data_IF_195017555941
#
_entry.id   IF_195017555941
#
_cell.length_a   1.000
_cell.length_b   1.000
_cell.length_c   1.000
_cell.angle_alpha   90.00
_cell.angle_beta   90.00
_cell.angle_gamma   90.00
#
_symmetry.space_group_name_H-M   'P 1'
#
loop_
_entity.id
_entity.type
_entity.pdbx_description
1 polymer ?
#
# COMPACT_ATOMS: atom_id res chain seq x y z
N UNK A 1 -9.57 -4.68 -18.79
CA UNK A 1 -8.06 -4.24 -18.54
C UNK A 1 -7.36 -5.38 -18.14
N UNK A 2 -6.58 -6.13 -18.71
CA UNK A 2 -5.65 -7.41 -18.41
C UNK A 2 -4.38 -6.82 -16.76
N UNK A 3 -5.01 -6.96 -15.90
CA UNK A 3 -3.72 -6.62 -14.62
C UNK A 3 -3.09 -7.51 -14.89
N UNK A 4 -1.49 -6.71 -15.26
CA UNK A 4 -0.25 -7.56 -15.21
C UNK A 4 -0.12 -8.32 -13.23
N UNK A 5 -0.74 -9.31 -13.44
CA UNK A 5 -0.26 -10.20 -11.79
C UNK A 5 1.03 -10.58 -12.02
N UNK A 6 1.88 -10.23 -10.55
CA UNK A 6 2.76 -10.31 -10.17
C UNK A 6 3.01 -12.04 -10.04
N UNK A 7 4.07 -12.43 -10.41
CA UNK A 7 3.85 -13.95 -10.33
C UNK A 7 3.44 -14.51 -9.01
N UNK A 8 3.86 -14.13 -7.65
CA UNK A 8 3.44 -14.25 -6.23
C UNK A 8 1.91 -14.17 -6.42
N UNK A 9 0.80 -13.30 -6.84
CA UNK A 9 -0.28 -12.69 -6.85
C UNK A 9 -0.93 -14.10 -7.31
N UNK A 10 -0.13 -14.85 -8.33
CA UNK A 10 -0.91 -15.81 -9.14
C UNK A 10 -0.86 -17.18 -8.18
N UNK A 11 0.28 -17.21 -7.08
CA UNK A 11 0.04 -18.61 -6.22
C UNK A 11 -0.92 -18.32 -5.30
N UNK A 12 -1.24 -17.06 -4.55
CA UNK A 12 -2.36 -16.73 -3.65
C UNK A 12 -3.50 -17.13 -4.02
N UNK A 13 -4.17 -17.19 -5.80
CA UNK A 13 -5.09 -16.67 -5.75
C UNK A 13 -5.94 -18.28 -6.20
N UNK A 14 -7.11 -19.07 -6.30
CA UNK A 14 -7.43 -19.62 -6.33
C UNK A 14 -7.82 -19.79 -7.83
N UNK A 15 -8.18 -21.18 -8.39
CA UNK A 15 -8.48 -21.35 -10.11
C UNK A 15 -9.75 -20.41 -10.52
N UNK A 16 -10.48 -20.22 -9.76
CA UNK A 16 -12.15 -19.36 -10.14
C UNK A 16 -12.04 -18.21 -9.40
N UNK A 17 -11.13 -17.99 -8.51
CA UNK A 17 -10.60 -16.32 -8.35
C UNK A 17 -10.72 -15.54 -9.31
N UNK A 18 -11.27 -14.54 -9.45
CA UNK A 18 -11.08 -13.43 -10.76
C UNK A 18 -10.53 -11.86 -9.59
N UNK A 19 -10.00 -11.28 -10.47
CA UNK A 19 -9.12 -9.98 -9.48
C UNK A 19 -10.05 -8.90 -10.37
N UNK A 20 -10.82 -8.67 -9.33
CA UNK A 20 -11.76 -7.41 -10.22
C UNK A 20 -10.94 -5.92 -9.20
N UNK A 21 -10.63 -5.50 -8.35
CA UNK A 21 -9.64 -4.35 -8.27
C UNK A 21 -8.48 -4.51 -7.75
N UNK A 22 -7.01 -3.72 -8.29
CA UNK A 22 -5.70 -3.38 -7.43
C UNK A 22 -5.96 -2.33 -7.11
N UNK A 23 -6.01 -2.25 -5.58
CA UNK A 23 -5.70 -0.76 -5.27
C UNK A 23 -4.16 -0.82 -4.27
N UNK A 24 -3.37 0.09 -5.26
CA UNK A 24 -2.32 0.71 -4.21
C UNK A 24 -2.21 1.79 -3.51
N UNK A 25 -1.04 1.95 -2.17
CA UNK A 25 -0.85 2.99 -1.24
C UNK A 25 -0.69 4.34 -2.43
N UNK A 26 -1.22 5.46 -1.86
CA UNK A 26 -0.99 6.51 -3.41
C UNK A 26 0.50 7.45 -2.89
N UNK A 27 0.79 7.43 -4.00
CA UNK A 27 2.45 7.95 -4.42
C UNK A 27 2.70 9.18 -3.55
N UNK A 28 1.69 10.12 -3.01
CA UNK A 28 1.99 11.17 -2.24
C UNK A 28 2.40 10.65 -0.43
N UNK A 29 2.56 9.61 -0.17
CA UNK A 29 2.80 8.94 0.98
C UNK A 29 4.39 8.46 1.31
N UNK A 30 4.04 7.78 -0.11
CA UNK A 30 6.05 7.86 -0.74
C UNK A 30 6.98 9.23 -0.67
N UNK A 31 6.34 10.17 -1.75
CA UNK A 31 6.83 11.22 -1.42
C UNK A 31 7.54 11.80 -0.06
N UNK A 32 5.91 11.80 0.67
CA UNK A 32 6.53 12.74 2.07
C UNK A 32 7.55 11.86 2.81
N UNK A 33 7.56 10.71 2.76
CA UNK A 33 8.12 9.49 3.54
C UNK A 33 9.69 9.88 2.88
N UNK A 34 9.91 9.70 2.00
CA UNK A 34 11.15 9.72 1.05
C UNK A 34 11.73 11.60 0.81
N UNK A 35 10.96 12.42 1.36
CA UNK A 35 11.93 13.55 1.13
C UNK A 35 12.86 13.52 1.99
N UNK A 36 12.60 13.39 2.93
CA UNK A 36 13.22 13.58 4.45
C UNK A 36 14.82 12.71 4.43
N UNK A 37 14.46 11.69 3.91
CA UNK A 37 15.93 10.71 3.50
C UNK A 37 16.63 11.18 2.44
N UNK A 38 16.00 11.73 1.06
CA UNK A 38 16.64 12.58 0.36
C UNK A 38 17.49 13.64 0.54
N UNK A 39 16.80 14.66 1.21
CA UNK A 39 17.25 16.06 1.88
C UNK A 39 18.16 15.49 2.57
N UNK A 40 18.26 14.87 3.62
CA UNK A 40 19.68 14.36 4.82
C UNK A 40 20.51 14.00 3.96
N UNK A 41 20.45 13.03 2.47
CA UNK A 41 21.52 12.47 1.98
C UNK A 41 22.33 13.94 1.20
N UNK A 42 21.10 14.20 0.36
CA UNK A 42 21.92 15.90 0.20
C UNK A 42 22.70 16.72 0.61
N UNK A 43 22.00 17.39 2.01
CA UNK A 43 22.92 17.69 3.11
C UNK A 43 24.24 17.65 3.48
N UNK A 44 24.49 15.73 3.53
CA UNK A 44 25.14 15.49 3.98
C UNK A 44 26.43 15.22 3.09
N UNK A 45 25.71 15.30 1.57
CA UNK A 45 26.67 15.71 0.53
C UNK A 45 27.54 16.74 0.41
N UNK A 46 26.49 17.66 0.38
CA UNK A 46 26.98 18.99 0.22
C UNK A 46 28.04 19.62 1.54
N UNK A 47 27.58 18.95 2.84
CA UNK A 47 28.44 19.19 3.60
C UNK A 47 29.76 18.32 3.95
N UNK A 48 29.93 17.27 3.00
CA UNK A 48 31.53 16.88 2.98
C UNK A 48 32.11 17.55 1.47
N UNK A 49 31.27 17.81 0.84
CA UNK A 49 32.15 18.65 -0.21
C UNK A 49 32.66 20.20 0.21
N UNK A 50 31.67 20.68 1.33
CA UNK A 50 32.16 21.88 1.85
C UNK A 50 32.97 21.93 2.92
N UNK A 51 33.40 20.61 3.23
CA UNK A 51 34.56 20.09 4.79
C UNK A 51 35.58 20.20 3.71
N UNK A 52 35.68 19.22 2.13
CA UNK A 52 36.69 18.47 1.49
C UNK A 52 37.69 20.29 0.84
N UNK A 53 36.40 21.37 0.29
CA UNK A 53 37.13 22.96 0.35
C UNK A 53 37.47 23.12 1.20
N UNK A 54 37.34 23.18 2.53
CA UNK A 54 37.85 24.37 3.56
C UNK A 54 38.88 23.24 4.35
N UNK A 55 38.82 22.19 4.61
CA UNK A 55 40.29 22.02 5.98
C UNK A 55 41.46 21.12 4.95
N UNK A 56 42.03 21.71 5.49
CA UNK A 56 43.80 21.57 5.48
C UNK A 56 43.74 20.34 4.84
N UNK A 57 44.85 20.20 3.76
CA UNK A 57 45.68 18.85 3.42
C UNK A 57 45.62 17.85 4.24
N UNK A 58 45.02 16.58 3.91
CA UNK A 58 45.39 15.90 5.09
C UNK A 58 44.24 15.32 5.99
N UNK A 59 43.22 15.91 6.04
CA UNK A 59 42.14 15.86 6.65
C UNK A 59 41.46 15.09 6.28
N UNK A 60 40.51 14.28 6.68
CA UNK A 60 39.78 13.04 6.13
C UNK A 60 38.39 13.02 6.98
N UNK A 61 38.09 14.09 7.23
CA UNK A 61 36.84 14.25 8.13
C UNK A 61 35.31 14.08 6.84
N UNK A 62 35.98 14.85 5.90
CA UNK A 62 35.20 14.72 5.22
C UNK A 62 34.32 13.61 4.45
N UNK A 63 35.69 12.65 4.57
CA UNK A 63 35.63 11.08 4.18
C UNK A 63 34.17 10.19 5.18
N UNK A 64 34.27 10.35 6.15
CA UNK A 64 33.56 9.90 7.34
C UNK A 64 32.52 10.70 7.06
N UNK A 65 31.90 11.91 6.77
CA UNK A 65 30.43 12.46 6.30
C UNK A 65 30.04 11.64 4.90
N UNK A 66 31.08 11.96 4.08
CA UNK A 66 30.40 10.94 2.76
C UNK A 66 30.08 9.36 2.88
N UNK A 67 30.52 8.93 3.83
CA UNK A 67 30.85 7.35 4.45
C UNK A 67 29.94 6.98 4.87
N UNK A 68 28.73 7.97 5.81
CA UNK A 68 28.19 8.17 6.80
C UNK A 68 26.39 8.61 6.56
N UNK A 69 26.81 9.03 4.80
CA UNK A 69 25.86 9.41 3.58
C UNK A 69 25.26 7.98 3.04
N UNK A 70 25.72 7.05 3.17
CA UNK A 70 25.01 6.08 2.68
C UNK A 70 23.74 5.36 3.38
N UNK A 71 23.82 6.10 4.81
CA UNK A 71 22.83 5.77 5.90
C UNK A 71 21.16 6.31 5.14
N UNK A 72 21.05 7.55 5.04
CA UNK A 72 20.22 7.84 4.35
C UNK A 72 19.81 7.55 3.45
N UNK A 73 20.94 7.25 2.05
CA UNK A 73 20.82 6.54 0.76
C UNK A 73 19.88 5.30 1.24
N UNK A 74 20.53 4.50 1.92
CA UNK A 74 20.23 3.21 2.31
C UNK A 74 18.48 3.00 2.72
N UNK A 75 18.03 3.94 3.38
CA UNK A 75 16.50 4.67 4.33
C UNK A 75 16.19 4.73 2.95
N UNK A 76 16.44 5.46 1.77
CA UNK A 76 15.37 5.99 1.15
C UNK A 76 14.98 4.95 0.03
N UNK A 77 16.05 3.93 -0.32
CA UNK A 77 15.75 2.82 -1.03
C UNK A 77 15.55 1.86 -0.36
N UNK A 78 15.25 1.68 1.16
CA UNK A 78 14.52 0.86 1.50
C UNK A 78 12.77 1.09 1.27
N UNK A 79 12.73 2.96 2.10
CA UNK A 79 11.17 3.19 1.49
C UNK A 79 10.82 3.02 0.37
N UNK A 80 11.64 3.21 -0.12
CA UNK A 80 10.92 2.59 -2.37
C UNK A 80 10.47 1.43 -2.14
N UNK A 81 11.51 0.47 -1.37
CA UNK A 81 11.08 -0.68 -1.79
C UNK A 81 9.49 -1.31 -1.02
N UNK A 82 9.60 -0.74 0.09
CA UNK A 82 8.43 -1.08 1.06
C UNK A 82 7.61 -0.99 0.07
N UNK A 83 7.19 0.33 -0.26
CA UNK A 83 5.95 1.35 -1.13
C UNK A 83 5.37 0.34 -2.04
N UNK A 84 6.62 0.00 -3.08
CA UNK A 84 6.40 -1.12 -3.80
C UNK A 84 5.89 -2.10 -3.81
N UNK A 85 5.89 -2.63 -2.55
CA UNK A 85 5.70 -4.76 -2.23
C UNK A 85 4.55 -4.23 -1.59
N UNK A 86 3.96 -2.83 -1.50
CA UNK A 86 2.61 -3.09 -0.62
C UNK A 86 1.39 -3.07 -1.23
N UNK A 87 0.62 -3.91 -1.80
CA UNK A 87 -0.48 -3.80 -2.37
C UNK A 87 -1.84 -4.54 -2.22
N UNK A 88 -2.99 -4.11 -2.41
CA UNK A 88 -4.29 -4.26 -2.09
C UNK A 88 -5.12 -5.17 -3.04
N UNK A 89 -5.36 -6.69 -3.11
CA UNK A 89 -6.21 -6.72 -3.97
C UNK A 89 -7.63 -7.18 -3.92
N UNK A 90 -8.62 -6.43 -4.66
CA UNK A 90 -9.58 -7.25 -4.32
C UNK A 90 -10.15 -8.04 -5.23
N UNK A 91 -10.84 -9.59 -4.63
CA UNK A 91 -11.41 -10.58 -5.90
C UNK A 91 -12.84 -10.56 -6.11
N UNK A 92 -13.13 -11.37 -6.29
CA UNK A 92 -15.14 -11.98 -6.31
C UNK A 92 -15.09 -12.20 -5.29
N UNK A 93 -14.48 -12.80 -4.24
CA UNK A 93 -14.08 -14.00 -3.10
C UNK A 93 -13.91 -13.22 -1.53
N UNK A 94 -12.95 -12.15 -1.82
CA UNK A 94 -12.10 -11.70 -0.48
C UNK A 94 -11.48 -10.34 -0.99
N UNK A 95 -10.58 -9.74 -0.17
CA UNK A 95 -9.62 -8.57 0.34
C UNK A 95 -8.57 -9.39 0.20
N UNK A 96 -7.45 -9.38 -0.43
CA UNK A 96 -5.94 -10.04 -0.26
C UNK A 96 -5.31 -8.82 0.16
N UNK A 97 -4.69 -8.44 1.10
CA UNK A 97 -3.52 -7.92 1.61
C UNK A 97 -2.33 -8.43 1.83
N UNK A 98 -1.81 -7.15 0.60
CA UNK A 98 -0.24 -7.88 0.71
C UNK A 98 1.25 -6.99 0.91
N UNK A 99 1.90 -7.46 1.67
CA UNK A 99 2.89 -6.37 2.67
C UNK A 99 4.41 -6.86 2.56
N UNK A 100 5.14 -6.22 2.89
CA UNK A 100 6.55 -6.93 3.39
C UNK A 100 7.30 -6.65 2.29
N UNK A 101 8.68 -6.50 2.40
CA UNK A 101 9.88 -6.36 1.39
C UNK A 101 11.09 -7.84 1.86
N UNK A 102 11.23 -8.14 2.52
CA UNK A 102 12.02 -9.50 3.32
C UNK A 102 10.94 -10.65 3.27
N UNK A 103 10.13 -10.51 4.38
CA UNK A 103 9.02 -11.08 5.69
C UNK A 103 7.68 -10.79 4.39
N UNK A 104 6.93 -10.86 3.63
CA UNK A 104 5.93 -11.05 2.85
C UNK A 104 4.93 -11.04 4.26
N UNK A 105 3.65 -10.39 4.55
CA UNK A 105 2.70 -10.73 4.95
C UNK A 105 1.67 -10.79 3.91
N UNK A 106 1.04 -11.67 4.24
CA UNK A 106 -0.56 -11.83 3.59
C UNK A 106 -1.77 -12.23 4.08
N UNK A 107 -2.86 -11.04 4.40
CA UNK A 107 -3.98 -10.76 5.22
C UNK A 107 -5.03 -11.03 4.20
N UNK A 108 -6.08 -11.92 4.57
CA UNK A 108 -7.42 -12.40 3.74
C UNK A 108 -8.55 -11.89 4.71
N UNK A 109 -9.45 -11.09 4.05
CA UNK A 109 -10.69 -11.00 4.14
C UNK A 109 -11.84 -10.92 3.39
N UNK A 110 -12.32 -12.28 3.54
CA UNK A 110 -13.68 -12.64 3.42
C UNK A 110 -14.92 -11.97 2.83
N UNK A 111 -15.09 -11.67 1.90
CA UNK A 111 -16.53 -10.14 1.74
C UNK A 111 -17.72 -10.66 2.42
N UNK A 112 -17.68 -12.03 2.91
CA UNK A 112 -19.05 -12.71 3.02
C UNK A 112 -19.16 -12.49 4.33
N UNK A 113 -18.13 -12.10 5.07
CA UNK A 113 -17.90 -11.79 6.49
C UNK A 113 -17.33 -10.12 6.63
N UNK A 114 -18.03 -9.31 5.65
CA UNK A 114 -17.86 -8.36 5.83
C UNK A 114 -19.06 -7.83 6.44
N UNK A 115 -19.06 -7.20 7.64
CA UNK A 115 -20.29 -6.65 8.45
C UNK A 115 -20.77 -4.52 8.04
N UNK A 116 -19.26 -3.69 7.53
CA UNK A 116 -19.47 -2.53 7.69
C UNK A 116 -18.05 -2.31 6.94
N UNK A 117 -18.56 -1.23 6.13
CA UNK A 117 -16.84 -0.11 5.85
C UNK A 117 -16.95 1.04 5.92
N UNK A 118 -16.52 1.69 6.89
CA UNK A 118 -15.85 2.73 6.86
C UNK A 118 -14.71 3.44 6.02
N UNK A 119 -15.11 4.80 5.46
CA UNK A 119 -14.23 5.51 4.95
C UNK A 119 -13.77 6.68 5.10
N UNK A 120 -12.41 7.10 5.87
CA UNK A 120 -11.98 8.28 6.29
C UNK A 120 -11.36 9.35 5.41
N UNK A 121 -11.26 10.58 5.07
CA UNK A 121 -10.63 11.28 4.37
C UNK A 121 -10.46 12.53 4.56
N UNK A 122 -9.15 12.94 4.99
CA UNK A 122 -9.22 14.48 5.21
C UNK A 122 -9.12 15.34 4.48
N UNK A 123 -9.41 16.58 4.39
CA UNK A 123 -9.42 17.20 3.48
C UNK A 123 -8.34 17.55 2.73
N UNK A 124 -7.01 17.34 2.71
CA UNK A 124 -6.05 16.95 1.72
C UNK A 124 -6.73 15.59 0.88
N UNK A 125 -6.96 14.83 1.75
CA UNK A 125 -7.12 13.55 1.45
C UNK A 125 -8.46 13.48 0.35
N UNK A 126 -9.59 14.74 0.19
CA UNK A 126 -10.51 15.13 -0.60
C UNK A 126 -9.73 16.04 -2.08
N UNK A 127 -9.09 16.42 -1.73
CA UNK A 127 -8.10 17.42 -2.61
C UNK A 127 -7.04 16.52 -3.93
N UNK A 128 -6.83 15.59 -2.64
CA UNK A 128 -5.55 14.51 -3.77
C UNK A 128 -6.05 13.42 -4.33
N UNK A 129 -7.69 12.87 -3.42
CA UNK A 129 -7.89 11.77 -4.04
C UNK A 129 -7.21 10.64 -3.60
N UNK A 130 -6.85 10.44 -2.21
CA UNK A 130 -6.55 9.21 -1.32
C UNK A 130 -7.54 9.70 0.19
N UNK A 131 -7.22 8.39 1.02
CA UNK A 131 -8.06 7.93 2.21
C UNK A 131 -8.02 7.03 2.42
N UNK A 132 -8.06 6.34 3.85
CA UNK A 132 -8.10 4.96 4.64
C UNK A 132 -9.33 4.58 4.38
N UNK A 133 -9.23 3.68 4.33
CA UNK A 133 -10.52 2.48 4.68
C UNK A 133 -10.60 1.37 5.68
N UNK A 134 -11.62 1.33 7.05
CA UNK A 134 -11.56 0.54 7.74
C UNK A 134 -12.71 -0.31 7.43
N UNK A 135 -12.45 -1.66 7.53
CA UNK A 135 -12.87 -2.74 7.13
C UNK A 135 -13.37 -3.59 8.16
N UNK A 136 -14.80 -3.72 8.21
CA UNK A 136 -15.33 -4.32 10.22
C UNK A 136 -15.57 -5.96 9.23
N UNK A 137 -14.94 -6.39 10.02
CA UNK A 137 -15.44 -8.07 10.10
C UNK A 137 -15.86 -8.86 11.52
N UNK A 138 -16.57 -9.59 10.61
CA UNK A 138 -17.52 -10.72 11.85
C UNK A 138 -16.58 -11.70 12.33
N UNK A 139 -14.82 -10.92 11.76
CA UNK A 139 -13.40 -12.12 12.82
C UNK A 139 -12.98 -11.97 14.03
N UNK A 140 -12.70 -12.45 14.63
CA UNK A 140 -11.47 -12.25 16.02
C UNK A 140 -10.88 -11.26 15.69
N UNK A 141 -10.62 -10.77 15.07
CA UNK A 141 -9.15 -9.64 14.51
C UNK A 141 -9.76 -8.39 14.65
N UNK A 142 -11.66 -8.66 14.19
CA UNK A 142 -12.52 -7.46 13.74
C UNK A 142 -12.40 -6.28 13.21
N UNK A 143 -10.88 -6.03 13.06
CA UNK A 143 -11.00 -4.80 11.69
C UNK A 143 -9.61 -4.70 10.84
N UNK A 144 -9.87 -4.56 9.85
CA UNK A 144 -9.04 -4.40 8.90
C UNK A 144 -8.63 -2.97 8.06
N UNK A 145 -7.66 -2.46 8.24
CA UNK A 145 -7.39 -1.10 7.51
C UNK A 145 -6.39 -0.95 6.34
N UNK A 146 -7.05 -0.21 5.54
CA UNK A 146 -6.66 -0.51 4.29
C UNK A 146 -6.31 1.26 4.44
N UNK A 147 -5.00 1.87 4.48
CA UNK A 147 -4.07 3.18 4.51
C UNK A 147 -3.78 3.31 3.64
N UNK A 148 -4.39 4.71 3.15
CA UNK A 148 -3.94 5.94 2.30
C UNK A 148 -4.24 5.27 0.77
N UNK A 149 -5.40 4.75 0.36
CA UNK A 149 -5.62 3.80 -0.48
C UNK A 149 -6.02 5.41 -1.57
N UNK A 150 -5.53 5.14 -2.82
CA UNK A 150 -6.25 5.81 -3.84
C UNK A 150 -7.59 5.80 -3.92
N UNK A 151 -8.02 6.97 -4.40
CA UNK A 151 -9.76 6.55 -4.88
C UNK A 151 -10.55 5.62 -4.01
N UNK A 152 -10.48 6.03 -2.60
CA UNK A 152 -11.20 5.04 -1.64
C UNK A 152 -12.54 4.83 -1.64
N UNK A 153 -13.22 5.97 -2.47
CA UNK A 153 -14.92 6.07 -2.76
C UNK A 153 -15.44 4.74 -3.34
N UNK A 154 -14.42 5.00 -4.65
CA UNK A 154 -14.26 4.06 -5.70
C UNK A 154 -13.99 2.22 -5.32
N UNK A 155 -12.96 2.09 -4.52
CA UNK A 155 -12.68 0.97 -3.93
C UNK A 155 -13.57 0.36 -3.22
N UNK A 156 -14.50 1.41 -2.05
CA UNK A 156 -15.60 0.72 -1.27
C UNK A 156 -16.65 0.60 -2.19
N UNK A 157 -17.31 1.21 -3.37
CA UNK A 157 -18.16 1.17 -4.37
C UNK A 157 -17.92 -0.07 -4.85
N UNK A 158 -16.56 -0.84 -5.64
CA UNK A 158 -16.53 -1.79 -6.48
C UNK A 158 -16.90 -3.22 -4.97
N UNK A 159 -16.34 -2.72 -4.14
CA UNK A 159 -16.30 -3.97 -2.54
C UNK A 159 -17.70 -3.87 -2.52
N UNK A 160 -18.38 -2.92 -2.01
CA UNK A 160 -20.11 -3.12 -2.12
C UNK A 160 -20.50 -3.81 -3.54
N UNK A 161 -20.02 -3.66 -4.59
CA UNK A 161 -21.03 -4.42 -5.38
C UNK A 161 -20.69 -5.51 -5.60
N UNK A 162 -19.05 -6.03 -5.40
CA UNK A 162 -18.67 -7.29 -5.31
C UNK A 162 -19.43 -8.20 -4.29
N UNK A 163 -19.94 -7.74 -3.40
CA UNK A 163 -20.52 -8.35 -1.91
C UNK A 163 -21.26 -8.43 -2.59
N UNK A 164 -22.27 -7.58 -2.64
CA UNK A 164 -24.08 -7.55 -3.51
C UNK A 164 -24.05 -8.67 -4.47
N UNK A 165 -22.70 -8.79 -5.54
CA UNK A 165 -22.83 -9.52 -6.33
C UNK A 165 -23.02 -11.22 -6.15
N UNK A 166 -22.07 -11.72 -4.71
CA UNK A 166 -21.72 -12.64 -4.11
C UNK A 166 -23.12 -13.63 -3.52
N UNK A 167 -23.59 -12.40 -2.84
CA UNK A 167 -24.96 -12.89 -2.34
C UNK A 167 -26.36 -13.18 -2.88
N UNK A 168 -25.82 -12.41 -4.48
CA UNK A 168 -26.73 -12.51 -5.23
C UNK A 168 -26.57 -14.14 -5.76
N UNK A 169 -25.29 -15.06 -6.01
CA UNK A 169 -24.88 -16.10 -6.79
C UNK A 169 -25.27 -17.23 -5.41
N UNK A 170 -25.33 -16.73 -4.19
CA UNK A 170 -25.75 -17.27 -3.04
C UNK A 170 -26.82 -17.42 -2.79
N UNK A 171 -28.08 -17.16 -3.09
CA UNK A 171 -29.12 -17.09 -2.80
C UNK A 171 -30.27 -17.65 -3.92
N UNK A 172 -30.60 -18.74 -3.81
CA UNK A 172 -31.21 -19.98 -4.88
C UNK A 172 -32.66 -18.75 -5.53
N UNK A 173 -32.95 -19.01 -6.59
CA UNK A 173 -33.84 -18.15 -7.88
C UNK A 173 -35.34 -18.61 -6.65
N UNK A 174 -35.80 -17.33 -6.32
CA UNK A 174 -37.43 -17.78 -5.68
C UNK A 174 -38.02 -17.80 -6.19
N UNK A 175 -38.50 -19.23 -6.14
CA UNK A 175 -39.41 -19.89 -6.59
C UNK A 175 -40.51 -18.40 -7.14
N UNK A 176 -41.13 -17.76 -8.11
CA UNK A 176 -42.36 -17.47 -7.73
C UNK A 176 -43.60 -18.42 -7.67
N UNK A 177 -44.36 -17.54 -6.65
CA UNK A 177 -45.87 -18.36 -6.98
C UNK A 177 -46.24 -18.23 -7.67
N UNK A 178 -46.85 -19.03 -8.28
CA UNK A 178 -48.54 -19.32 -9.46
C UNK A 178 -49.17 -18.82 -8.82
#
# INVERSE_FOLDING_TARGET
MAYRTTGYLRRVLSEDEAVTLIARRHWLVRFFKTIWWALTFIAMIAGAAWLYNTTPAGDDRWLWVAVLSVIPLAGWIWEHLVWRNQMNVMTNRRIIQMEGVLNKKVADSLLEKLNDVKTEQSLLGRILGYGDILILTASEQGANQLRTIADPLGFKRAMLDAKDALNAAGDPPRATPD
#
